data_IF_959482592435
#
_entry.id   IF_959482592435
#
_cell.length_a   1.000
_cell.length_b   1.000
_cell.length_c   1.000
_cell.angle_alpha   90.00
_cell.angle_beta   90.00
_cell.angle_gamma   90.00
#
_symmetry.space_group_name_H-M   'P 1'
#
loop_
_entity.id
_entity.type
_entity.pdbx_description
1 polymer ?
#
# COMPACT_ATOMS: atom_id res chain seq x y z
N UNK A 1 -17.65 19.10 -5.61
CA UNK A 1 -16.47 19.27 -4.11
C UNK A 1 -16.39 17.96 -3.03
N UNK A 2 -14.92 18.15 -2.86
CA UNK A 2 -14.88 17.27 -2.00
C UNK A 2 -14.58 17.17 -0.26
N UNK A 3 -15.26 16.18 0.15
CA UNK A 3 -15.04 16.24 1.92
C UNK A 3 -13.92 15.52 2.49
N UNK A 4 -13.72 15.76 3.73
CA UNK A 4 -12.54 15.17 4.19
C UNK A 4 -13.12 15.14 5.65
N UNK A 5 -12.57 14.62 6.83
CA UNK A 5 -12.78 14.40 7.99
C UNK A 5 -11.20 14.78 8.58
N UNK A 6 -11.11 15.49 9.77
CA UNK A 6 -10.17 15.81 10.65
C UNK A 6 -10.70 16.08 12.18
N UNK A 7 -10.22 14.83 12.82
CA UNK A 7 -10.71 14.82 14.31
C UNK A 7 -12.37 14.25 14.25
N UNK A 8 -12.59 13.87 13.33
CA UNK A 8 -14.42 12.94 13.42
C UNK A 8 -15.21 14.37 13.27
N UNK A 9 -14.74 15.45 11.96
CA UNK A 9 -15.54 16.51 12.20
C UNK A 9 -14.84 16.60 10.68
N UNK A 10 -16.54 16.44 9.36
CA UNK A 10 -16.51 16.31 8.24
C UNK A 10 -16.39 17.70 7.65
N UNK A 11 -15.64 18.60 7.00
CA UNK A 11 -15.92 19.20 6.17
C UNK A 11 -15.39 19.64 4.58
N UNK A 12 -15.92 20.40 3.70
CA UNK A 12 -14.79 20.68 2.63
C UNK A 12 -13.11 20.47 2.72
N UNK A 13 -12.87 19.21 1.92
CA UNK A 13 -11.54 19.49 2.43
C UNK A 13 -11.10 20.50 2.21
N UNK A 14 -10.75 21.93 1.28
CA UNK A 14 -10.07 22.83 1.32
C UNK A 14 -10.45 23.76 2.37
N UNK A 15 -11.36 23.83 3.70
CA UNK A 15 -11.40 24.39 5.11
C UNK A 15 -11.07 23.66 6.10
N UNK A 16 -10.31 22.50 5.63
CA UNK A 16 -9.45 21.92 6.58
C UNK A 16 -7.36 22.09 7.08
N UNK A 17 -7.42 22.57 8.18
CA UNK A 17 -6.43 23.14 8.23
C UNK A 17 -5.50 22.31 9.55
N UNK A 18 -4.15 21.67 9.05
CA UNK A 18 -3.73 21.05 10.06
C UNK A 18 -2.77 21.84 11.06
N UNK A 19 -2.29 21.90 12.41
CA UNK A 19 -1.33 22.27 12.99
C UNK A 19 -0.28 22.76 12.26
N UNK A 20 1.02 23.63 11.68
CA UNK A 20 2.52 23.21 11.50
C UNK A 20 2.81 22.82 12.65
N UNK A 21 2.46 22.86 14.14
CA UNK A 21 3.27 21.86 15.19
C UNK A 21 2.89 20.63 15.52
N UNK A 22 1.96 19.68 14.76
CA UNK A 22 1.85 18.27 14.47
C UNK A 22 2.77 17.73 14.00
N UNK A 23 3.26 16.53 14.85
CA UNK A 23 4.51 15.79 14.99
C UNK A 23 4.25 14.52 13.43
N UNK A 24 3.00 14.28 12.97
CA UNK A 24 3.18 14.30 11.65
C UNK A 24 4.00 14.96 10.63
N UNK A 25 3.41 16.16 10.58
CA UNK A 25 4.08 17.17 9.62
C UNK A 25 6.00 17.15 10.19
N UNK A 26 6.43 17.39 11.25
CA UNK A 26 7.59 17.90 11.84
C UNK A 26 8.27 16.78 11.50
N UNK A 27 7.89 15.53 11.82
CA UNK A 27 9.16 13.77 12.01
C UNK A 27 8.42 12.99 11.41
N UNK A 28 7.09 13.23 10.54
CA UNK A 28 6.42 12.10 10.02
C UNK A 28 6.07 11.05 11.29
N UNK A 29 5.91 11.72 12.15
CA UNK A 29 5.45 10.34 13.18
C UNK A 29 4.06 10.34 13.31
N UNK A 30 4.03 9.52 11.99
CA UNK A 30 2.04 8.74 11.98
C UNK A 30 1.99 8.02 11.04
N UNK A 31 1.12 6.91 10.97
CA UNK A 31 0.93 6.20 10.51
C UNK A 31 -0.48 6.59 9.94
N UNK A 32 -0.97 5.41 8.38
CA UNK A 32 -1.23 6.07 7.87
C UNK A 32 -1.96 4.49 6.66
N UNK A 33 -3.23 4.85 6.09
CA UNK A 33 -3.88 3.40 5.33
C UNK A 33 -4.12 4.29 3.88
N UNK A 34 -4.86 2.88 2.89
CA UNK A 34 -4.85 3.59 2.08
C UNK A 34 -5.94 1.92 1.87
N UNK A 35 -7.47 2.41 1.80
CA UNK A 35 -8.56 1.27 1.51
C UNK A 35 -9.52 1.75 0.04
N UNK A 36 -9.54 0.60 -0.74
CA UNK A 36 -10.11 0.75 -2.09
C UNK A 36 -11.88 0.60 -1.45
N UNK A 37 -12.55 1.69 -2.25
CA UNK A 37 -13.85 1.95 -1.83
C UNK A 37 -14.48 1.66 -3.79
N UNK A 38 -15.46 0.60 -3.14
CA UNK A 38 -16.60 0.57 -4.75
C UNK A 38 -17.87 0.92 -3.99
N UNK A 39 -18.20 1.55 -4.73
CA UNK A 39 -19.60 2.03 -4.75
C UNK A 39 -19.67 2.38 -3.25
N UNK A 40 -19.22 3.20 -2.68
CA UNK A 40 -19.17 3.50 -1.13
C UNK A 40 -18.75 2.26 -0.32
N UNK A 41 -18.87 1.09 -0.93
CA UNK A 41 -18.28 -0.21 0.08
C UNK A 41 -16.77 -0.06 0.19
N UNK A 42 -16.42 0.02 1.32
CA UNK A 42 -14.62 -0.29 1.51
C UNK A 42 -14.70 -1.99 1.59
N UNK A 43 -13.34 -1.66 0.70
CA UNK A 43 -12.84 -3.33 0.58
C UNK A 43 -11.77 -3.49 1.70
N UNK A 44 -12.16 -4.86 2.25
CA UNK A 44 -11.46 -5.27 3.32
C UNK A 44 -11.02 -4.51 4.11
N UNK A 45 -11.55 -3.69 4.93
CA UNK A 45 -11.83 -2.84 5.71
C UNK A 45 -11.25 -3.43 7.15
N UNK A 46 -11.98 -4.36 7.39
CA UNK A 46 -11.42 -5.35 8.65
C UNK A 46 -9.69 -5.51 8.83
N UNK A 47 -9.58 -6.50 7.52
CA UNK A 47 -7.91 -6.14 7.11
C UNK A 47 -7.04 -4.92 7.41
N UNK A 48 -7.20 -4.07 6.90
CA UNK A 48 -6.64 -2.69 6.98
C UNK A 48 -7.04 -2.01 8.18
N UNK A 49 -8.15 -1.95 8.95
CA UNK A 49 -7.90 -1.66 10.45
C UNK A 49 -7.07 -2.38 11.21
N UNK A 50 -7.15 -3.59 10.88
CA UNK A 50 -5.98 -4.61 11.95
C UNK A 50 -4.68 -3.88 11.62
N UNK A 51 -4.43 -3.95 10.55
CA UNK A 51 -2.66 -3.24 9.85
C UNK A 51 -2.90 -1.84 10.54
N UNK A 52 -3.58 -1.19 9.94
CA UNK A 52 -3.35 0.22 11.08
C UNK A 52 -3.20 0.21 12.70
N UNK A 53 -4.06 -0.55 13.40
CA UNK A 53 -3.65 -0.93 15.07
C UNK A 53 -2.68 -1.47 15.06
N UNK A 54 -1.68 -2.18 14.57
CA UNK A 54 -0.57 -2.95 14.69
C UNK A 54 0.62 -1.77 14.29
N UNK A 55 0.49 -0.53 13.00
CA UNK A 55 1.13 0.05 12.97
C UNK A 55 0.98 1.10 14.14
N UNK A 56 0.19 1.94 14.50
CA UNK A 56 0.07 2.49 15.66
C UNK A 56 0.86 2.02 16.99
N UNK A 57 0.60 0.96 16.90
CA UNK A 57 1.17 -0.24 18.55
C UNK A 57 2.66 -0.18 18.25
N UNK A 58 3.36 -0.23 16.98
CA UNK A 58 4.65 -0.45 16.56
C UNK A 58 5.39 0.89 16.69
N UNK A 59 4.64 2.23 16.41
CA UNK A 59 4.82 3.41 17.07
C UNK A 59 4.81 3.55 18.28
N UNK A 60 4.51 3.10 19.16
CA UNK A 60 4.04 2.92 20.39
C UNK A 60 2.77 4.30 20.97
N UNK A 61 1.75 4.52 19.87
CA UNK A 61 0.59 5.74 19.93
C UNK A 61 -0.34 4.63 20.26
N UNK A 62 -1.16 5.03 21.31
CA UNK A 62 -2.51 4.86 21.85
C UNK A 62 -3.18 5.56 21.71
N UNK A 63 -4.16 5.58 20.75
CA UNK A 63 -5.40 6.32 20.57
C UNK A 63 -6.39 6.63 21.34
N UNK A 64 -6.81 7.63 21.66
CA UNK A 64 -8.01 8.08 22.91
C UNK A 64 -9.73 7.68 22.42
N UNK A 65 -9.77 7.07 20.92
CA UNK A 65 -11.00 6.95 20.24
C UNK A 65 -11.08 5.38 20.08
N UNK A 66 -12.62 4.53 19.85
CA UNK A 66 -12.91 3.78 19.42
C UNK A 66 -12.30 3.51 18.29
N UNK A 67 -11.92 1.77 17.82
CA UNK A 67 -12.14 1.79 16.28
C UNK A 67 -13.57 1.49 15.15
N UNK A 68 -14.44 1.32 16.35
CA UNK A 68 -15.33 1.23 15.57
C UNK A 68 -16.47 2.88 15.48
N UNK A 69 -15.53 3.86 16.32
CA UNK A 69 -15.65 5.38 15.52
C UNK A 69 -14.95 5.38 14.00
N UNK A 70 -13.81 4.82 14.05
CA UNK A 70 -12.97 5.31 12.69
C UNK A 70 -13.40 4.50 11.46
N UNK A 71 -14.06 3.09 11.52
CA UNK A 71 -14.71 2.59 10.88
C UNK A 71 -15.88 3.32 10.06
N UNK A 72 -17.28 3.99 11.32
CA UNK A 72 -17.91 4.32 10.84
C UNK A 72 -17.61 5.88 10.54
N UNK A 73 -16.24 6.41 10.31
CA UNK A 73 -15.88 7.83 9.77
C UNK A 73 -15.63 7.32 8.38
N UNK A 74 -14.47 5.90 8.45
CA UNK A 74 -14.18 5.87 7.14
C UNK A 74 -15.35 5.51 5.72
N UNK A 75 -16.58 4.68 6.19
CA UNK A 75 -17.52 4.82 5.66
C UNK A 75 -18.21 6.38 5.54
N UNK A 76 -18.36 7.19 6.38
CA UNK A 76 -19.02 8.17 5.89
C UNK A 76 -18.45 9.14 5.01
N UNK A 77 -16.97 8.90 4.64
CA UNK A 77 -16.27 10.27 3.88
C UNK A 77 -15.99 9.20 2.68
N UNK A 78 -16.47 7.66 2.40
CA UNK A 78 -16.87 6.84 1.23
C UNK A 78 -17.89 7.82 0.33
N UNK A 79 -18.86 7.61 1.54
CA UNK A 79 -20.48 7.93 0.84
C UNK A 79 -20.40 9.47 0.41
N UNK A 80 -20.20 10.08 1.34
CA UNK A 80 -20.68 11.63 1.42
C UNK A 80 -19.82 12.48 -0.42
N UNK A 81 -18.09 12.01 -0.80
CA UNK A 81 -18.18 12.03 -2.13
C UNK A 81 -18.40 10.98 -2.92
N UNK A 82 -19.15 10.17 -2.74
CA UNK A 82 -20.31 9.75 -3.96
C UNK A 82 -19.39 9.42 -5.57
N UNK A 83 -18.65 8.46 -5.03
CA UNK A 83 -17.31 8.37 -6.88
C UNK A 83 -17.17 6.49 -6.43
N UNK A 84 -17.63 5.88 -7.81
CA UNK A 84 -17.74 4.64 -8.03
C UNK A 84 -16.52 3.88 -7.40
N UNK A 85 -14.96 5.00 -7.94
CA UNK A 85 -14.04 3.93 -7.15
C UNK A 85 -13.34 4.80 -6.54
N UNK A 86 -13.10 5.14 -5.07
CA UNK A 86 -12.08 5.81 -4.30
C UNK A 86 -11.22 4.78 -3.58
N UNK A 87 -10.14 5.75 -3.75
CA UNK A 87 -9.09 5.35 -2.61
C UNK A 87 -9.47 6.10 -1.09
N UNK A 88 -9.36 5.36 -0.15
CA UNK A 88 -9.78 6.27 1.15
C UNK A 88 -8.64 6.71 2.12
N UNK A 89 -7.91 7.88 2.18
CA UNK A 89 -6.81 7.46 2.46
C UNK A 89 -7.20 7.60 4.35
N UNK A 90 -6.55 7.29 5.27
CA UNK A 90 -6.49 7.46 6.72
C UNK A 90 -5.29 7.73 7.50
N UNK A 91 -4.94 8.99 7.81
CA UNK A 91 -3.40 9.38 8.74
C UNK A 91 -3.67 8.89 10.01
N UNK A 92 -2.94 8.97 11.19
CA UNK A 92 -3.32 9.59 12.37
C UNK A 92 -1.54 9.42 12.43
N UNK A 93 -1.73 10.85 13.10
CA UNK A 93 -0.65 11.13 13.90
C UNK A 93 -0.43 10.84 15.28
N UNK A 94 0.78 11.61 15.93
CA UNK A 94 0.67 11.83 17.24
C UNK A 94 -0.18 13.00 18.22
N UNK A 95 0.04 13.91 17.16
CA UNK A 95 -0.86 14.96 17.06
C UNK A 95 -0.02 16.44 17.33
N UNK A 96 -0.51 17.25 18.30
CA UNK A 96 0.35 19.04 18.10
C UNK A 96 0.96 19.00 19.33
N UNK A 97 2.34 19.38 19.17
CA UNK A 97 3.61 19.34 20.00
C UNK A 97 4.12 20.45 19.90
N UNK A 98 3.95 21.87 20.75
CA UNK A 98 4.30 22.94 20.39
C UNK A 98 5.43 23.55 20.42
N UNK A 99 6.43 22.72 21.38
CA UNK A 99 7.67 22.86 21.62
C UNK A 99 8.30 21.65 20.88
N UNK A 100 9.12 21.70 19.93
CA UNK A 100 10.14 20.54 19.01
C UNK A 100 11.00 19.50 19.70
N UNK A 101 10.42 18.87 20.26
CA UNK A 101 11.18 17.77 20.92
C UNK A 101 10.77 16.28 20.65
N UNK A 102 12.42 15.24 19.97
CA UNK A 102 11.89 13.91 19.73
C UNK A 102 11.29 13.46 20.67
N UNK A 103 11.51 13.48 21.90
CA UNK A 103 10.44 13.05 23.00
C UNK A 103 8.98 13.45 22.96
N UNK A 104 7.65 12.89 22.31
CA UNK A 104 7.07 13.15 23.00
C UNK A 104 5.87 14.01 24.06
N UNK A 105 5.34 14.64 24.40
CA UNK A 105 4.74 15.09 25.67
C UNK A 105 3.89 13.77 25.89
N UNK A 106 3.38 13.49 27.39
CA UNK A 106 2.71 12.55 27.57
C UNK A 106 0.99 13.38 27.29
N UNK A 107 -0.05 12.42 27.12
CA UNK A 107 -1.18 12.78 26.76
C UNK A 107 -1.01 13.61 25.38
N UNK A 108 -1.01 13.61 24.81
CA UNK A 108 -1.01 14.15 23.41
C UNK A 108 -2.39 13.46 22.62
N UNK A 109 -2.93 14.40 22.42
CA UNK A 109 -4.60 13.85 21.23
C UNK A 109 -4.01 13.68 19.69
N UNK A 110 -4.27 12.49 19.18
CA UNK A 110 -3.60 11.96 18.29
C UNK A 110 -4.78 12.95 17.19
N UNK A 111 -3.53 13.39 15.82
CA UNK A 111 -4.61 13.80 14.82
C UNK A 111 -5.04 12.61 13.89
N UNK A 112 -6.23 13.01 14.03
CA UNK A 112 -6.79 11.92 12.48
C UNK A 112 -7.46 12.85 11.68
N UNK A 113 -6.79 12.49 10.60
CA UNK A 113 -7.09 12.76 8.78
C UNK A 113 -7.72 12.14 7.77
N UNK A 114 -8.97 12.06 7.79
CA UNK A 114 -9.63 10.96 6.79
C UNK A 114 -9.81 11.93 5.47
N UNK A 115 -9.38 11.47 4.06
CA UNK A 115 -9.82 11.84 2.46
C UNK A 115 -10.64 10.71 1.86
N UNK A 116 -10.93 10.92 1.02
CA UNK A 116 -11.57 10.26 -0.30
C UNK A 116 -10.62 10.57 -1.92
N UNK A 117 -10.01 9.70 -2.43
CA UNK A 117 -9.31 10.47 -3.93
C UNK A 117 -9.62 9.47 -5.13
N UNK A 118 -10.49 9.99 -5.24
CA UNK A 118 -10.99 9.69 -7.11
C UNK A 118 -10.04 8.41 -7.60
N UNK A 119 -10.36 7.48 -8.00
CA UNK A 119 -9.17 6.48 -8.61
C UNK A 119 -10.03 6.07 -9.76
N UNK A 120 -9.25 5.61 -10.94
CA UNK A 120 -9.92 4.67 -11.94
C UNK A 120 -9.79 3.19 -11.67
N UNK A 121 -10.65 2.75 -12.44
CA UNK A 121 -11.43 1.30 -12.40
C UNK A 121 -10.47 0.05 -12.27
N UNK A 122 -9.55 0.06 -11.18
CA UNK A 122 -8.79 -1.69 -10.97
C UNK A 122 -9.04 -2.16 -12.00
N UNK A 123 -9.72 -2.57 -12.76
CA UNK A 123 -9.96 -3.67 -13.63
C UNK A 123 -9.88 -3.22 -15.28
N UNK A 124 -9.36 -1.71 -15.29
CA UNK A 124 -8.72 -1.23 -16.74
C UNK A 124 -7.34 -1.16 -16.74
N UNK A 125 -6.69 -2.22 -15.73
CA UNK A 125 -5.02 -2.13 -15.70
C UNK A 125 -4.65 -3.54 -15.91
N UNK A 126 -4.59 -3.63 -16.99
CA UNK A 126 -4.57 -5.32 -17.69
C UNK A 126 -3.35 -5.31 -18.65
N UNK A 127 -2.71 -3.75 -18.86
CA UNK A 127 -1.79 -3.74 -19.91
C UNK A 127 -0.66 -3.98 -18.47
N UNK A 128 0.74 -4.33 -19.54
CA UNK A 128 2.28 -4.52 -18.47
C UNK A 128 2.62 -3.05 -17.91
N UNK A 129 3.49 -3.40 -16.99
CA UNK A 129 4.35 -2.05 -16.96
C UNK A 129 5.59 -2.24 -16.75
N UNK A 130 6.60 -0.92 -16.84
CA UNK A 130 8.04 -1.23 -16.66
C UNK A 130 8.20 -1.01 -15.41
N UNK A 131 9.59 -1.19 -14.60
CA UNK A 131 10.07 -1.20 -13.50
C UNK A 131 11.73 -1.08 -13.69
N UNK A 132 11.87 -0.29 -13.00
CA UNK A 132 13.62 -0.16 -12.73
C UNK A 132 14.08 -0.84 -11.23
N UNK A 133 15.14 -1.95 -11.72
CA UNK A 133 15.79 -2.63 -10.34
C UNK A 133 16.60 -1.87 -9.49
N UNK A 134 16.51 -1.67 -8.12
CA UNK A 134 16.90 -0.87 -7.76
C UNK A 134 17.62 -0.99 -5.87
N UNK A 135 18.50 -0.70 -5.55
CA UNK A 135 18.96 -1.07 -4.04
C UNK A 135 17.87 -0.16 -3.28
N UNK A 136 17.52 -0.90 -2.26
CA UNK A 136 16.14 -0.55 -0.95
C UNK A 136 17.38 0.23 -0.27
N UNK A 137 17.11 1.44 -0.25
CA UNK A 137 17.87 2.44 1.11
C UNK A 137 16.78 2.55 1.62
N UNK A 138 15.54 2.37 2.04
CA UNK A 138 14.64 2.22 3.06
C UNK A 138 14.99 2.50 4.00
N UNK A 139 14.53 2.43 4.94
CA UNK A 139 14.60 2.43 6.56
C UNK A 139 14.44 0.57 7.26
N UNK A 140 15.04 0.06 8.16
CA UNK A 140 14.70 -1.11 8.12
C UNK A 140 13.47 -1.54 8.82
N UNK A 141 12.71 -0.42 9.04
CA UNK A 141 11.21 -0.88 9.74
C UNK A 141 9.84 -0.60 8.46
N UNK A 142 10.56 -1.43 7.70
CA UNK A 142 8.89 -1.56 6.56
C UNK A 142 7.81 -1.81 6.64
N UNK A 143 8.05 -2.66 7.65
CA UNK A 143 6.86 -3.52 8.06
C UNK A 143 5.75 -2.57 8.69
N UNK A 144 6.27 -1.07 9.71
CA UNK A 144 5.32 -0.13 9.97
C UNK A 144 4.74 0.73 8.39
N UNK A 145 3.64 0.81 8.41
CA UNK A 145 2.90 1.66 7.45
C UNK A 145 2.73 3.38 7.95
N UNK A 146 4.16 3.73 8.12
CA UNK A 146 4.28 5.00 8.53
C UNK A 146 4.00 6.16 7.45
N UNK A 147 4.14 7.58 7.64
CA UNK A 147 3.93 8.43 6.47
C UNK A 147 5.75 8.83 6.06
N UNK A 148 6.51 8.25 6.48
CA UNK A 148 7.97 8.21 6.00
C UNK A 148 8.33 7.87 5.22
N UNK A 149 8.10 8.37 3.77
CA UNK A 149 7.79 8.15 2.79
C UNK A 149 8.73 8.94 1.88
N UNK A 150 9.49 9.43 1.83
CA UNK A 150 10.72 10.46 1.24
C UNK A 150 11.57 8.92 0.31
N UNK A 151 12.21 8.35 0.60
CA UNK A 151 12.72 7.34 -0.40
C UNK A 151 11.74 6.48 -0.90
N UNK A 152 10.66 6.45 -0.88
CA UNK A 152 9.59 6.04 -1.81
C UNK A 152 9.24 6.63 -2.63
N UNK A 153 9.13 8.06 -2.45
CA UNK A 153 8.98 9.24 -3.46
C UNK A 153 10.15 9.37 -4.09
N UNK A 154 11.14 9.43 -3.85
CA UNK A 154 12.19 9.91 -4.58
C UNK A 154 12.39 8.39 -5.72
N UNK A 155 12.56 7.15 -5.15
CA UNK A 155 12.13 6.21 -6.02
C UNK A 155 11.20 6.37 -7.17
N UNK A 156 10.09 6.89 -6.72
CA UNK A 156 9.01 7.13 -8.04
C UNK A 156 9.28 7.92 -8.62
N UNK A 157 9.90 9.48 -8.47
CA UNK A 157 10.23 10.38 -9.31
C UNK A 157 11.33 9.62 -9.99
N UNK A 158 12.35 9.17 -9.88
CA UNK A 158 13.43 8.00 -10.60
C UNK A 158 13.03 7.17 -11.66
N UNK A 159 11.97 6.58 -11.31
CA UNK A 159 11.25 5.84 -12.56
C UNK A 159 10.31 6.58 -13.05
N UNK A 160 10.18 7.49 -12.89
CA UNK A 160 8.99 8.53 -13.93
C UNK A 160 10.04 9.33 -14.65
N UNK A 161 11.05 9.54 -14.32
CA UNK A 161 11.78 10.19 -15.03
C UNK A 161 12.34 9.56 -16.20
N UNK A 162 12.59 8.53 -16.34
CA UNK A 162 12.92 7.48 -17.16
C UNK A 162 12.18 6.74 -17.57
N UNK A 163 10.88 7.27 -17.79
CA UNK A 163 9.85 6.40 -17.95
C UNK A 163 9.25 5.07 -17.93
N UNK A 164 9.49 5.08 -16.46
CA UNK A 164 8.88 3.76 -16.36
C UNK A 164 8.12 3.93 -14.76
N UNK A 165 7.34 2.70 -14.52
CA UNK A 165 6.12 3.18 -13.92
C UNK A 165 6.19 2.95 -12.59
N UNK A 166 7.29 2.09 -12.22
CA UNK A 166 7.45 1.44 -11.02
C UNK A 166 8.89 1.03 -10.73
N UNK A 167 9.28 0.86 -8.96
CA UNK A 167 10.86 0.10 -8.98
C UNK A 167 10.56 -1.01 -8.16
N UNK A 168 11.64 -2.01 -8.34
CA UNK A 168 11.42 -3.52 -7.74
C UNK A 168 12.68 -2.99 -7.03
N UNK A 169 12.72 -2.94 -5.54
CA UNK A 169 13.41 -3.31 -4.86
C UNK A 169 14.53 -4.31 -3.94
N UNK A 170 15.42 -4.26 -4.20
CA UNK A 170 16.22 -5.40 -3.94
C UNK A 170 17.38 -5.01 -2.40
N UNK A 171 17.64 -6.10 -1.71
CA UNK A 171 18.98 -5.59 -0.93
C UNK A 171 19.69 -6.96 -0.29
N UNK A 172 21.30 -6.47 -0.49
CA UNK A 172 22.02 -7.72 0.03
C UNK A 172 22.17 -8.92 -1.45
N UNK A 173 21.06 -8.66 -2.53
CA UNK A 173 21.59 -9.43 -3.29
C UNK A 173 19.78 -10.33 -3.19
N UNK A 174 19.10 -9.51 -2.60
CA UNK A 174 18.13 -10.46 -2.05
C UNK A 174 16.75 -9.72 -2.62
N UNK A 175 15.74 -9.80 -3.23
CA UNK A 175 14.50 -9.19 -4.11
C UNK A 175 13.74 -8.75 -2.90
N UNK A 176 12.84 -7.46 -2.51
CA UNK A 176 12.19 -6.75 -1.32
C UNK A 176 10.59 -6.92 -2.32
N UNK A 177 10.12 -5.59 -2.30
CA UNK A 177 9.08 -5.26 -2.67
C UNK A 177 9.12 -3.93 -4.04
N UNK A 178 7.96 -2.97 -4.67
CA UNK A 178 8.06 -1.92 -4.84
C UNK A 178 8.37 -1.00 -4.35
N UNK A 179 8.42 0.24 -4.87
CA UNK A 179 7.42 1.37 -3.68
C UNK A 179 6.66 1.61 -2.91
N UNK A 180 5.68 1.33 -3.27
CA UNK A 180 4.34 1.16 -3.10
C UNK A 180 3.42 -0.30 -2.81
N UNK A 181 4.28 -1.01 -3.26
CA UNK A 181 3.51 -2.31 -3.86
C UNK A 181 4.59 -3.63 -3.37
N UNK A 182 3.72 -5.20 -3.25
CA UNK A 182 4.31 -6.39 -2.89
C UNK A 182 4.78 -6.94 -4.49
N UNK A 183 5.69 -7.45 -4.25
CA UNK A 183 6.31 -8.41 -5.51
C UNK A 183 5.91 -10.02 -5.37
N UNK A 184 5.57 -10.33 -6.74
CA UNK A 184 5.46 -11.70 -7.08
C UNK A 184 5.93 -11.98 -8.18
N UNK A 185 6.53 -13.47 -8.66
CA UNK A 185 6.78 -13.88 -9.26
C UNK A 185 6.63 -15.48 -9.60
N UNK A 186 6.17 -15.60 -10.94
CA UNK A 186 5.96 -17.24 -11.26
C UNK A 186 6.91 -18.14 -11.70
N UNK A 187 7.62 -19.36 -10.87
CA UNK A 187 8.69 -20.06 -11.25
C UNK A 187 8.05 -21.01 -11.54
N UNK A 188 8.29 -22.06 -12.31
CA UNK A 188 7.75 -23.53 -12.02
C UNK A 188 6.67 -23.45 -11.95
N UNK A 189 5.98 -22.27 -12.70
CA UNK A 189 4.48 -22.48 -12.12
C UNK A 189 4.01 -21.73 -10.83
N UNK A 190 4.73 -22.43 -9.57
CA UNK A 190 4.83 -21.74 -8.52
C UNK A 190 4.78 -20.37 -8.12
N UNK A 191 3.50 -19.76 -7.64
CA UNK A 191 3.62 -18.46 -7.29
C UNK A 191 4.33 -18.17 -5.88
N UNK A 192 5.75 -17.29 -6.09
CA UNK A 192 6.63 -17.02 -5.02
C UNK A 192 6.58 -15.47 -4.65
N UNK A 193 6.60 -15.11 -3.49
CA UNK A 193 6.47 -13.60 -2.93
C UNK A 193 8.06 -13.69 -1.85
N UNK A 194 8.26 -12.48 -1.34
CA UNK A 194 9.62 -12.49 -0.49
C UNK A 194 8.68 -12.43 0.70
N UNK A 195 8.86 -13.47 1.66
CA UNK A 195 8.48 -13.29 3.09
C UNK A 195 8.96 -12.19 3.88
N UNK A 196 8.13 -12.33 5.28
CA UNK A 196 7.61 -10.96 5.48
C UNK A 196 8.62 -10.09 6.23
N UNK A 197 10.06 -11.50 6.59
CA UNK A 197 11.52 -11.47 6.82
C UNK A 197 12.45 -10.43 6.19
N UNK A 198 11.76 -10.24 5.19
CA UNK A 198 12.61 -10.03 3.67
C UNK A 198 12.70 -8.19 4.29
N UNK A 199 11.99 -7.97 4.72
CA UNK A 199 11.96 -6.26 5.25
C UNK A 199 10.71 -5.76 4.65
N UNK A 200 9.80 -6.22 4.12
CA UNK A 200 8.71 -5.42 3.30
C UNK A 200 7.34 -6.08 3.91
N UNK A 201 6.58 -4.38 3.78
CA UNK A 201 4.86 -3.83 4.43
C UNK A 201 4.49 -5.69 4.10
N UNK A 202 3.78 -6.09 5.12
CA UNK A 202 2.84 -6.99 5.02
C UNK A 202 1.51 -6.34 4.47
N UNK A 203 1.15 -6.38 3.03
CA UNK A 203 0.42 -5.88 2.26
C UNK A 203 -1.01 -6.57 2.36
N UNK A 204 -2.53 -5.91 2.83
CA UNK A 204 -3.46 -6.31 2.95
C UNK A 204 -4.08 -7.30 1.58
N UNK A 205 -3.84 -6.56 0.25
CA UNK A 205 -3.96 -7.29 -1.33
C UNK A 205 -2.95 -8.67 -1.38
N UNK A 206 -1.55 -8.18 -0.50
CA UNK A 206 -0.90 -9.31 -0.87
C UNK A 206 -1.52 -10.32 -0.04
N UNK A 207 -1.71 -10.62 1.24
CA UNK A 207 -2.35 -11.79 1.99
C UNK A 207 -3.56 -12.43 1.27
N UNK A 208 -5.06 -11.11 0.45
CA UNK A 208 -5.82 -11.91 -0.07
C UNK A 208 -5.38 -12.76 -1.41
N UNK A 209 -4.49 -12.04 -2.13
CA UNK A 209 -3.68 -12.93 -3.44
C UNK A 209 -3.21 -14.08 -2.95
N UNK A 210 -2.31 -14.24 -1.95
CA UNK A 210 -1.54 -15.96 -1.66
C UNK A 210 -3.29 -16.39 -1.19
N UNK A 211 -3.94 -15.78 -0.41
CA UNK A 211 -5.31 -16.74 0.04
C UNK A 211 -5.75 -17.72 -1.33
N UNK A 212 -6.36 -16.46 -2.18
CA UNK A 212 -6.77 -16.73 -3.52
C UNK A 212 -6.28 -17.58 -4.30
N UNK A 213 -4.68 -17.87 -4.39
CA UNK A 213 -3.90 -18.38 -4.85
C UNK A 213 -3.96 -19.79 -4.60
N UNK A 214 -3.87 -19.85 -3.35
CA UNK A 214 -4.10 -21.58 -2.54
C UNK A 214 -5.83 -21.55 -2.73
N UNK A 215 -6.34 -21.52 -2.77
CA UNK A 215 -7.70 -21.72 -2.56
C UNK A 215 -7.96 -22.33 -4.53
N UNK A 216 -7.40 -21.77 -5.14
CA UNK A 216 -7.84 -22.09 -6.78
C UNK A 216 -6.22 -22.74 -7.31
N UNK A 217 -5.86 -23.43 -6.46
CA UNK A 217 -4.87 -24.88 -6.47
C UNK A 217 -3.51 -24.19 -6.79
N UNK A 218 -3.34 -23.23 -6.95
CA UNK A 218 -1.65 -22.60 -7.00
C UNK A 218 -1.06 -23.12 -5.97
N UNK A 219 -0.04 -23.33 -6.43
CA UNK A 219 1.11 -23.68 -4.97
C UNK A 219 1.98 -22.09 -4.40
N UNK A 220 1.81 -21.61 -3.44
CA UNK A 220 2.51 -20.23 -3.08
C UNK A 220 3.98 -20.66 -1.84
N UNK A 221 5.11 -20.59 -2.45
CA UNK A 221 6.03 -19.86 -1.60
C UNK A 221 6.36 -18.64 -1.12
N UNK A 222 6.08 -19.06 -0.01
CA UNK A 222 6.67 -17.27 0.66
C UNK A 222 8.45 -17.40 0.79
N UNK A 223 9.05 -17.00 0.80
CA UNK A 223 10.45 -17.15 1.19
C UNK A 223 11.30 -16.09 0.53
N UNK A 224 12.78 -15.88 1.11
CA UNK A 224 13.83 -15.04 0.95
C UNK A 224 13.96 -15.50 -0.85
N UNK A 225 13.96 -14.60 -1.95
CA UNK A 225 14.26 -14.61 -2.98
C UNK A 225 15.60 -14.16 -3.68
N UNK A 226 16.17 -14.77 -3.72
CA UNK A 226 18.01 -14.12 -4.59
C UNK A 226 17.75 -13.45 -5.79
N UNK A 227 18.04 -11.99 -6.05
CA UNK A 227 17.82 -11.67 -6.87
C UNK A 227 17.75 -11.46 -8.26
N UNK A 228 19.37 -13.03 -8.18
CA UNK A 228 19.48 -13.47 -9.88
C UNK A 228 17.86 -14.22 -10.43
N UNK A 229 17.03 -14.92 -9.69
CA UNK A 229 15.99 -15.57 -9.91
C UNK A 229 15.27 -14.48 -10.83
N UNK A 230 14.88 -13.21 -10.61
CA UNK A 230 14.30 -12.51 -11.53
C UNK A 230 14.42 -12.85 -12.82
N UNK A 231 15.53 -12.93 -13.41
CA UNK A 231 16.08 -13.34 -14.62
C UNK A 231 15.65 -14.63 -15.11
N UNK A 232 15.27 -15.82 -14.59
CA UNK A 232 14.28 -16.83 -14.44
C UNK A 232 12.85 -17.19 -14.38
N UNK A 233 12.25 -16.24 -14.02
CA UNK A 233 11.10 -15.64 -13.53
C UNK A 233 10.29 -15.73 -14.82
N UNK A 234 9.24 -16.70 -15.01
CA UNK A 234 8.13 -16.84 -16.13
C UNK A 234 7.37 -15.92 -16.13
N UNK A 235 7.06 -15.06 -15.10
CA UNK A 235 6.14 -13.95 -14.91
C UNK A 235 5.84 -13.31 -13.64
N UNK A 236 6.38 -11.82 -14.08
CA UNK A 236 6.34 -10.55 -12.12
C UNK A 236 5.02 -10.08 -12.34
N UNK A 237 5.15 -9.70 -11.19
CA UNK A 237 3.50 -8.61 -10.84
C UNK A 237 3.91 -8.04 -9.67
N UNK A 238 2.99 -6.94 -9.54
CA UNK A 238 2.64 -7.09 -8.30
C UNK A 238 1.49 -6.61 -7.73
N UNK A 239 1.80 -6.34 -6.20
CA UNK A 239 0.20 -5.84 -5.64
C UNK A 239 0.24 -4.71 -5.01
N UNK A 240 -1.14 -3.85 -5.01
CA UNK A 240 -1.32 -2.79 -4.34
C UNK A 240 -2.57 -2.70 -3.76
N UNK A 241 -3.37 -2.07 -3.09
CA UNK A 241 -4.70 -1.49 -2.72
C UNK A 241 -5.71 -0.98 -3.85
N UNK A 242 -4.79 -0.08 -4.71
CA UNK A 242 -5.91 0.93 -5.41
C UNK A 242 -5.49 0.33 -6.71
N UNK A 243 -4.79 -0.64 -7.23
CA UNK A 243 -4.30 -1.03 -8.29
C UNK A 243 -4.39 -2.71 -8.65
N UNK A 244 -4.38 -3.42 -7.22
CA UNK A 244 -4.40 -4.55 -7.65
C UNK A 244 -3.42 -5.82 -8.11
N UNK A 245 -3.78 -6.43 -9.07
CA UNK A 245 -2.00 -7.41 -9.44
C UNK A 245 -2.26 -6.19 -10.56
N UNK A 246 -0.53 -5.85 -10.75
CA UNK A 246 0.03 -5.18 -12.09
C UNK A 246 1.25 -5.84 -12.37
N UNK A 247 0.42 -6.19 -13.53
CA UNK A 247 1.53 -7.21 -14.18
C UNK A 247 2.83 -6.78 -14.19
N UNK A 248 4.47 -6.91 -14.57
CA UNK A 248 5.63 -6.06 -15.08
C UNK A 248 5.53 -7.24 -15.83
N UNK A 249 6.02 -6.48 -17.53
CA UNK A 249 7.06 -7.13 -18.69
C UNK A 249 7.74 -6.84 -18.74
N UNK A 250 8.08 -5.67 -18.34
CA UNK A 250 10.00 -5.45 -18.39
C UNK A 250 10.72 -4.88 -17.19
N UNK A 251 11.99 -4.88 -16.72
CA UNK A 251 12.74 -4.91 -15.40
C UNK A 251 13.88 -4.33 -16.24
N UNK A 252 14.36 -2.99 -15.80
CA UNK A 252 15.65 -2.76 -16.04
C UNK A 252 16.52 -2.65 -15.17
N UNK A 253 17.52 -3.25 -15.75
CA UNK A 253 18.82 -3.58 -14.59
C UNK A 253 18.77 -5.29 -14.35
N UNK A 254 17.81 -6.33 -14.89
CA UNK A 254 17.10 -7.57 -15.53
C UNK A 254 17.29 -7.99 -16.86
N UNK A 255 17.43 -9.47 -17.08
CA UNK A 255 17.10 -9.80 -18.24
C UNK A 255 15.62 -10.07 -18.46
N UNK A 256 15.08 -9.73 -17.51
CA UNK A 256 13.52 -10.17 -17.60
C UNK A 256 12.79 -9.18 -18.57
N UNK A 257 12.48 -9.62 -19.69
CA UNK A 257 11.60 -8.64 -20.64
C UNK A 257 10.34 -9.84 -21.69
N UNK A 258 9.02 -9.35 -21.22
CA UNK A 258 8.53 -10.29 -22.14
C UNK A 258 7.30 -8.89 -22.94
N UNK A 259 6.86 -9.76 -24.03
CA UNK A 259 6.06 -9.15 -25.34
C UNK A 259 4.58 -8.22 -24.31
N UNK A 260 4.29 -9.22 -23.26
CA UNK A 260 3.00 -9.09 -22.60
C UNK A 260 2.69 -9.49 -21.46
N UNK A 261 1.94 -9.33 -20.53
CA UNK A 261 1.56 -10.25 -19.27
C UNK A 261 1.01 -11.33 -19.42
N UNK A 262 1.59 -12.37 -18.54
CA UNK A 262 1.66 -13.24 -18.49
C UNK A 262 0.12 -14.30 -18.38
N UNK A 263 0.09 -15.71 -18.80
CA UNK A 263 -1.37 -15.75 -18.78
C UNK A 263 -1.86 -16.43 -16.78
N UNK A 264 -0.71 -16.70 -15.91
CA UNK A 264 -1.22 -16.90 -14.76
C UNK A 264 -1.47 -15.89 -14.20
N UNK A 265 -0.69 -15.01 -14.39
CA UNK A 265 -0.92 -13.35 -13.85
C UNK A 265 -2.50 -12.85 -14.02
N UNK A 266 -2.54 -12.87 -15.61
CA UNK A 266 -3.96 -12.44 -16.12
C UNK A 266 -4.87 -13.45 -15.30
N UNK A 267 -5.12 -14.81 -14.74
CA UNK A 267 -5.70 -15.62 -14.30
C UNK A 267 -5.79 -15.22 -12.77
N UNK A 268 -4.61 -15.18 -11.83
CA UNK A 268 -4.59 -14.47 -10.92
C UNK A 268 -5.28 -13.21 -10.57
N UNK A 269 -5.54 -12.41 -11.37
CA UNK A 269 -5.91 -11.09 -11.30
C UNK A 269 -7.68 -11.10 -11.71
N UNK A 270 -8.03 -12.00 -12.65
CA UNK A 270 -9.10 -11.95 -12.90
C UNK A 270 -10.14 -12.81 -11.33
N UNK A 271 -9.14 -13.17 -10.81
CA UNK A 271 -10.11 -13.90 -9.36
C UNK A 271 -9.96 -13.23 -8.98
N UNK A 272 -8.93 -12.18 -8.48
CA UNK A 272 -9.11 -11.04 -7.49
C UNK A 272 -10.51 -10.26 -7.61
N UNK A 273 -10.06 -10.02 -8.88
CA UNK A 273 -11.10 -8.95 -9.58
C UNK A 273 -12.80 -9.41 -9.18
N UNK A 274 -12.77 -10.67 -9.53
CA UNK A 274 -13.93 -11.20 -9.30
C UNK A 274 -14.50 -11.19 -7.37
N UNK A 275 -13.36 -11.66 -6.88
CA UNK A 275 -13.95 -11.00 -5.16
C UNK A 275 -13.77 -9.87 -4.51
N UNK A 276 -12.85 -8.81 -5.45
CA UNK A 276 -13.57 -7.12 -4.90
C UNK A 276 -14.60 -6.72 -5.22
N UNK A 277 -15.58 -7.24 -6.42
CA UNK A 277 -16.55 -6.94 -6.98
C UNK A 277 -17.97 -7.51 -6.29
N UNK A 278 -16.96 -8.95 -5.79
CA UNK A 278 -18.55 -9.52 -5.02
C UNK A 278 -18.69 -9.66 -3.61
N UNK A 279 -17.67 -9.31 -3.18
CA UNK A 279 -17.44 -8.95 -1.55
C UNK A 279 -18.30 -7.44 -1.30
#
# INVERSE_FOLDING_TARGET
MSFSSLNFEIKESHKLFISPFDRGFIFGDAVYEMILCIDGRCIFLEDHLARLKQSLASIKLIPDFKEKNLEDEINRIANVNDAPFQAIYVQISRGVQLIRNHLPEENLSPTVFITSIKIDDPSDRHKGISALLKDDERWLKTDIKSTSLLANVLNKIEADSEGHDEVILHKGGFLNEGSVSNLFLFINDDLHTPSLDANILPGVTRAKLINLAEANNINVIQRIIPLSEIDNAQEVFMSSTTKGVIPVVRIIGSKFDTDKPGDLTLRLREIYLQEIYQT
#
